data_IF_028825341169
#
_entry.id   IF_028825341169
#
_cell.length_a   1.000
_cell.length_b   1.000
_cell.length_c   1.000
_cell.angle_alpha   90.00
_cell.angle_beta   90.00
_cell.angle_gamma   90.00
#
_symmetry.space_group_name_H-M   'P 1'
#
loop_
_entity.id
_entity.type
_entity.pdbx_description
1 polymer ?
#
# COMPACT_ATOMS: atom_id res chain seq x y z
N UNK A 1 18.55 -17.13 -15.10
CA UNK A 1 17.36 -16.20 -14.36
C UNK A 1 17.20 -15.40 -15.38
N UNK A 2 15.92 -14.68 -15.71
CA UNK A 2 15.59 -13.80 -16.70
C UNK A 2 15.29 -12.92 -15.72
N UNK A 3 15.48 -11.60 -16.16
CA UNK A 3 15.56 -10.49 -15.37
C UNK A 3 14.29 -9.54 -16.63
N UNK A 4 13.32 -9.99 -16.15
CA UNK A 4 11.76 -9.10 -16.78
C UNK A 4 12.87 -7.69 -16.05
N UNK A 5 13.01 -7.08 -16.94
CA UNK A 5 13.32 -5.65 -16.57
C UNK A 5 12.13 -5.16 -16.24
N UNK A 6 12.16 -4.25 -14.97
CA UNK A 6 11.45 -3.12 -14.87
C UNK A 6 10.66 -2.17 -15.75
N UNK A 7 9.70 -2.58 -16.55
CA UNK A 7 9.33 -1.97 -17.31
C UNK A 7 9.09 -0.45 -17.38
N UNK A 8 8.48 0.92 -18.59
CA UNK A 8 7.88 1.57 -18.13
C UNK A 8 6.47 1.58 -17.81
N UNK A 9 5.67 0.63 -18.67
CA UNK A 9 4.59 0.04 -17.89
C UNK A 9 4.37 -0.57 -16.75
N UNK A 10 5.07 -1.34 -15.91
CA UNK A 10 5.08 -1.45 -14.45
C UNK A 10 5.40 -0.61 -14.20
N UNK A 11 6.22 0.53 -14.31
CA UNK A 11 6.57 1.50 -13.09
C UNK A 11 4.97 2.77 -13.15
N UNK A 12 4.78 3.06 -14.03
CA UNK A 12 3.23 3.50 -14.82
C UNK A 12 2.20 2.81 -13.71
N UNK A 13 2.40 1.89 -13.58
CA UNK A 13 1.06 0.69 -12.63
C UNK A 13 1.32 1.10 -12.00
N UNK A 14 2.34 0.27 -10.72
CA UNK A 14 3.23 0.68 -9.68
C UNK A 14 2.64 2.09 -8.96
N UNK A 15 2.89 3.45 -9.76
CA UNK A 15 2.53 4.57 -9.22
C UNK A 15 1.20 4.71 -8.90
N UNK A 16 0.32 3.99 -10.03
CA UNK A 16 -1.38 4.39 -10.36
C UNK A 16 -1.39 3.43 -9.21
N UNK A 17 -1.29 2.66 -8.58
CA UNK A 17 -1.75 1.66 -7.67
C UNK A 17 -1.06 2.34 -6.24
N UNK A 18 -0.29 2.70 -6.00
CA UNK A 18 -0.05 3.00 -4.87
C UNK A 18 -0.58 4.69 -4.19
N UNK A 19 -0.78 5.28 -5.78
CA UNK A 19 -2.15 6.37 -5.44
C UNK A 19 -3.49 6.06 -4.75
N UNK A 20 -3.70 5.15 -5.75
CA UNK A 20 -5.50 4.65 -5.17
C UNK A 20 -5.16 4.66 -3.76
N UNK A 21 -4.07 3.09 -3.18
CA UNK A 21 -4.31 2.34 -2.03
C UNK A 21 -4.01 3.68 -1.17
N UNK A 22 -3.05 4.77 -1.20
CA UNK A 22 -3.33 6.03 -0.50
C UNK A 22 -4.68 6.95 -0.70
N UNK A 23 -5.29 7.05 -1.15
CA UNK A 23 -6.57 7.40 -1.67
C UNK A 23 -7.30 7.10 -0.60
N UNK A 24 -7.52 5.37 -1.09
CA UNK A 24 -8.64 4.93 -0.12
C UNK A 24 -8.06 4.48 1.43
N UNK A 25 -6.74 4.68 2.07
CA UNK A 25 -6.09 5.04 3.48
C UNK A 25 -6.67 6.35 3.61
N UNK A 26 -6.62 7.39 3.45
CA UNK A 26 -6.82 8.26 3.67
C UNK A 26 -8.28 8.46 4.06
N UNK A 27 -9.30 7.62 2.89
CA UNK A 27 -11.02 8.23 2.88
C UNK A 27 -11.16 7.03 3.92
N UNK A 28 -10.59 6.15 4.55
CA UNK A 28 -10.66 5.25 5.62
C UNK A 28 -10.71 5.78 7.08
N UNK A 29 -9.77 6.68 6.88
CA UNK A 29 -9.22 6.87 8.35
C UNK A 29 -10.04 8.19 8.33
N UNK A 30 -10.54 8.74 7.48
CA UNK A 30 -11.19 9.93 7.75
C UNK A 30 -12.80 9.55 8.37
N UNK A 31 -13.07 8.47 7.89
CA UNK A 31 -14.14 7.77 8.06
C UNK A 31 -14.36 7.23 9.77
N UNK A 32 -13.27 6.60 10.32
CA UNK A 32 -13.16 6.50 11.28
C UNK A 32 -13.20 7.11 12.79
N UNK A 33 -12.59 8.84 11.97
CA UNK A 33 -12.84 9.48 12.82
C UNK A 33 -11.63 9.90 13.35
N UNK A 34 -10.42 9.65 13.02
CA UNK A 34 -9.03 9.91 13.43
C UNK A 34 -8.68 10.52 12.22
N UNK A 35 -8.68 12.39 12.67
CA UNK A 35 -8.67 13.18 11.78
C UNK A 35 -6.67 13.93 11.95
N UNK A 36 -5.93 12.46 12.33
CA UNK A 36 -4.52 13.27 12.76
C UNK A 36 -3.69 12.26 12.11
N UNK A 37 -4.13 11.83 10.52
CA UNK A 37 -3.02 11.19 10.03
C UNK A 37 -2.08 12.39 8.86
N UNK A 38 -0.62 12.19 10.01
CA UNK A 38 -0.18 13.55 9.72
C UNK A 38 0.94 12.87 8.40
N UNK A 39 0.77 11.39 8.08
CA UNK A 39 1.65 11.37 7.02
C UNK A 39 1.59 9.95 6.74
N UNK A 40 1.96 10.13 5.46
CA UNK A 40 2.80 8.42 4.68
C UNK A 40 4.13 8.52 4.52
N UNK A 41 4.81 7.03 4.78
CA UNK A 41 6.25 7.09 4.26
C UNK A 41 6.15 5.49 3.24
N UNK A 42 6.86 5.92 2.10
CA UNK A 42 6.53 4.37 1.47
C UNK A 42 8.11 3.77 1.76
N UNK A 43 8.37 2.97 2.22
CA UNK A 43 9.68 2.13 2.00
C UNK A 43 9.52 1.09 0.91
N UNK A 44 10.17 1.58 -0.06
CA UNK A 44 10.31 0.52 -1.46
C UNK A 44 12.15 0.18 -1.89
N UNK A 45 12.19 -1.50 -1.41
CA UNK A 45 13.32 -1.63 -1.49
C UNK A 45 13.38 -2.29 -3.26
N UNK A 46 13.87 -1.26 -4.42
CA UNK A 46 14.31 -1.48 -5.03
C UNK A 46 15.24 -2.70 -5.97
N UNK A 47 14.35 -4.10 -6.37
CA UNK A 47 15.57 -4.70 -6.51
C UNK A 47 14.91 -6.20 -6.28
N UNK A 48 14.48 -6.71 -5.31
CA UNK A 48 13.86 -8.28 -5.30
C UNK A 48 12.43 -8.54 -5.70
N UNK A 49 13.03 -9.44 -6.65
CA UNK A 49 11.97 -10.19 -7.18
C UNK A 49 10.74 -10.86 -6.31
N UNK A 50 10.48 -10.53 -5.49
CA UNK A 50 9.26 -10.97 -4.71
C UNK A 50 9.22 -10.12 -3.74
N UNK A 51 9.66 -9.01 -3.50
CA UNK A 51 9.28 -7.52 -2.82
C UNK A 51 8.05 -7.15 -2.10
N UNK A 52 8.40 -6.70 -1.09
CA UNK A 52 6.87 -6.28 -0.23
C UNK A 52 7.01 -4.97 -0.44
N UNK A 53 5.76 -3.77 -1.05
CA UNK A 53 5.93 -2.81 -0.41
C UNK A 53 5.20 -2.35 0.98
N UNK A 54 6.04 -1.43 1.63
CA UNK A 54 5.75 -1.21 2.55
C UNK A 54 5.39 0.39 2.53
N UNK A 55 3.68 0.50 3.22
CA UNK A 55 3.03 2.01 2.97
C UNK A 55 3.63 2.43 4.86
N UNK A 56 4.08 2.89 5.70
CA UNK A 56 4.09 3.86 6.73
C UNK A 56 2.62 4.24 6.90
N UNK A 57 1.74 4.26 7.91
CA UNK A 57 0.66 4.79 8.15
C UNK A 57 1.23 5.76 9.66
N UNK A 58 0.91 7.13 9.65
CA UNK A 58 1.25 7.43 10.94
C UNK A 58 0.10 8.69 11.50
N UNK A 59 -0.41 8.48 12.50
CA UNK A 59 -1.24 9.88 13.31
C UNK A 59 -0.22 9.91 14.40
N UNK A 60 -1.15 11.00 15.52
CA UNK A 60 0.10 11.65 16.43
C UNK A 60 0.07 10.28 17.47
N UNK A 61 -0.59 9.77 17.80
CA UNK A 61 -0.50 8.65 18.65
C UNK A 61 -0.09 6.84 18.31
N UNK A 62 -0.18 6.78 17.08
CA UNK A 62 0.18 5.49 16.72
C UNK A 62 0.77 5.66 15.25
N UNK A 63 1.36 4.35 14.95
CA UNK A 63 2.01 4.40 13.51
C UNK A 63 1.93 2.37 13.61
N UNK A 64 1.53 2.45 12.13
CA UNK A 64 1.48 0.69 11.52
C UNK A 64 1.91 0.99 10.17
N UNK A 65 2.33 -0.24 9.37
CA UNK A 65 2.81 -0.85 8.42
C UNK A 65 1.75 -1.64 7.84
N UNK A 66 1.30 -0.91 6.41
CA UNK A 66 0.42 -2.09 5.43
C UNK A 66 1.49 -2.62 4.31
N UNK A 67 1.61 -3.55 4.37
CA UNK A 67 2.50 -4.65 4.16
C UNK A 67 1.56 -5.39 2.59
N UNK A 68 2.38 -4.75 1.31
CA UNK A 68 1.21 -6.28 0.00
C UNK A 68 2.51 -6.65 -0.63
N UNK A 69 2.80 -8.10 -1.15
CA UNK A 69 3.01 -8.57 -1.72
C UNK A 69 3.72 -7.61 -3.10
N UNK A 70 4.43 -7.87 -3.84
CA UNK A 70 4.50 -7.06 -5.49
C UNK A 70 3.58 -7.59 -6.09
N UNK A 71 3.41 -8.71 -6.42
CA UNK A 71 2.05 -9.38 -7.37
C UNK A 71 0.76 -8.89 -6.68
N UNK A 72 0.42 -8.92 -5.44
CA UNK A 72 -0.10 -8.42 -5.45
C UNK A 72 -0.77 -6.86 -5.86
N UNK A 73 0.25 -5.89 -5.19
CA UNK A 73 0.27 -4.78 -5.79
C UNK A 73 -0.02 -3.97 -6.93
N UNK A 74 0.51 -5.01 -8.11
CA UNK A 74 0.45 -5.22 -9.44
C UNK A 74 -0.72 -5.27 -10.24
N UNK A 75 -1.41 -6.69 -9.52
CA UNK A 75 -1.90 -7.72 -9.97
C UNK A 75 -3.44 -7.12 -9.79
N UNK A 76 -4.76 -6.90 -10.76
CA UNK A 76 -6.06 -6.58 -10.78
C UNK A 76 -7.04 -7.76 -10.43
N UNK A 77 -6.45 -8.89 -9.80
CA UNK A 77 -7.54 -9.93 -10.20
C UNK A 77 -8.81 -9.59 -8.47
N UNK A 78 -9.43 -10.51 -8.76
CA UNK A 78 -10.56 -9.73 -7.20
C UNK A 78 -9.71 -10.20 -6.56
N UNK A 79 -8.89 -12.07 -6.62
CA UNK A 79 -8.23 -12.03 -4.85
C UNK A 79 -7.18 -11.09 -4.50
N UNK A 80 -6.34 -10.13 -5.41
CA UNK A 80 -5.89 -9.43 -5.23
C UNK A 80 -6.29 -7.88 -4.32
N UNK A 81 -7.63 -7.33 -5.28
CA UNK A 81 -8.19 -6.75 -4.77
C UNK A 81 -8.52 -6.49 -3.14
N UNK A 82 -9.27 -7.53 -2.81
CA UNK A 82 -9.64 -8.46 -1.75
C UNK A 82 -8.71 -8.14 -0.91
N UNK A 83 -7.33 -8.84 -0.91
CA UNK A 83 -5.93 -8.98 -0.28
C UNK A 83 -6.04 -7.58 -0.35
N UNK A 84 -5.70 -6.16 -1.27
CA UNK A 84 -5.68 -5.33 -0.72
C UNK A 84 -6.28 -4.11 0.04
N UNK A 85 -7.55 -4.58 0.38
CA UNK A 85 -8.97 -3.69 1.12
C UNK A 85 -8.34 -4.72 2.47
N UNK A 86 -8.42 -5.72 2.37
CA UNK A 86 -8.26 -6.64 3.98
C UNK A 86 -6.41 -5.85 4.24
N UNK A 87 -6.04 -5.74 3.81
CA UNK A 87 -4.41 -4.84 4.42
C UNK A 87 -4.94 -3.63 4.61
N UNK A 88 -5.96 -2.92 4.41
CA UNK A 88 -6.42 -1.47 4.49
C UNK A 88 -6.90 -1.46 5.65
N UNK A 89 -7.84 -2.08 5.90
CA UNK A 89 -8.83 -2.31 6.46
C UNK A 89 -8.03 -2.68 7.99
N UNK A 90 -7.07 -3.58 8.07
CA UNK A 90 -6.08 -3.59 9.06
C UNK A 90 -5.48 -2.83 9.61
N UNK A 91 -4.94 -1.87 8.28
CA UNK A 91 -4.28 -1.10 9.17
C UNK A 91 -4.72 0.01 9.65
N UNK A 92 -5.85 0.50 9.13
CA UNK A 92 -6.77 1.21 9.99
C UNK A 92 -7.13 1.07 11.28
N UNK A 93 -7.84 -0.23 11.54
CA UNK A 93 -7.67 -0.91 12.46
C UNK A 93 -6.49 -0.56 13.47
N UNK A 94 -5.92 -0.77 12.96
CA UNK A 94 -4.14 -0.80 14.06
C UNK A 94 -3.91 0.78 14.69
N UNK A 95 -4.58 1.94 13.86
CA UNK A 95 -4.70 3.26 14.36
C UNK A 95 -5.31 3.41 14.74
N UNK A 96 -6.44 3.63 15.24
CA UNK A 96 -7.73 3.54 15.86
C UNK A 96 -7.36 3.01 17.17
#
# INVERSE_FOLDING_TARGET
>A
MDKSPFTIEIAQTFHRRIASIVDRVQVGIWNVGTRDLLGFDSDFGFGQQHGFQSLVLKTCHRSTRLRLPWETLLGDSAEDRKSVDEAIENAIKALT
#
